data_IF_728293705340
#
_entry.id   IF_728293705340
#
_cell.length_a   1.000
_cell.length_b   1.000
_cell.length_c   1.000
_cell.angle_alpha   90.00
_cell.angle_beta   90.00
_cell.angle_gamma   90.00
#
_symmetry.space_group_name_H-M   'P 1'
#
loop_
_entity.id
_entity.type
_entity.pdbx_description
1 polymer ?
#
# COMPACT_ATOMS: atom_id res chain seq x y z
N UNK A 1 15.77 35.93 -32.63
CA UNK A 1 14.85 36.20 -31.43
C UNK A 1 14.52 35.06 -31.09
N UNK A 2 15.88 34.47 -29.63
CA UNK A 2 16.08 33.23 -29.52
C UNK A 2 14.96 33.43 -28.40
N UNK A 3 13.67 32.25 -27.96
CA UNK A 3 12.70 32.08 -26.70
C UNK A 3 13.80 31.86 -26.01
N UNK A 4 12.97 32.55 -24.69
CA UNK A 4 14.02 32.60 -23.53
C UNK A 4 13.73 31.43 -22.82
N UNK A 5 14.41 30.84 -21.25
CA UNK A 5 14.12 30.15 -21.04
C UNK A 5 13.14 30.08 -19.22
N UNK A 6 12.20 30.67 -19.72
CA UNK A 6 11.61 31.11 -18.68
C UNK A 6 10.58 30.13 -17.74
N UNK A 7 10.59 28.56 -18.23
CA UNK A 7 9.78 28.15 -17.75
C UNK A 7 9.89 27.64 -16.11
N UNK A 8 11.43 27.30 -15.72
CA UNK A 8 11.71 26.98 -14.41
C UNK A 8 12.57 27.80 -13.51
N UNK A 9 12.56 29.09 -13.69
CA UNK A 9 13.17 29.97 -13.17
C UNK A 9 12.37 30.81 -12.11
N UNK A 10 10.95 31.02 -12.46
CA UNK A 10 9.84 31.19 -11.52
C UNK A 10 9.85 30.03 -10.88
N UNK A 11 10.14 28.86 -11.01
CA UNK A 11 10.09 28.01 -10.10
C UNK A 11 10.62 27.88 -8.78
N UNK A 12 12.39 27.86 -9.61
CA UNK A 12 13.66 27.79 -8.41
C UNK A 12 13.09 29.49 -7.63
N UNK A 13 12.79 30.46 -7.97
CA UNK A 13 12.71 31.48 -7.14
C UNK A 13 11.61 31.40 -6.39
N UNK A 14 10.29 30.35 -6.62
CA UNK A 14 9.44 30.07 -5.59
C UNK A 14 9.77 29.26 -4.48
N UNK A 15 10.38 28.11 -4.84
CA UNK A 15 11.43 27.03 -3.91
C UNK A 15 12.38 27.63 -2.98
N UNK A 16 13.05 28.71 -3.33
CA UNK A 16 14.34 29.80 -2.71
C UNK A 16 13.44 29.98 -1.67
N UNK A 17 12.80 31.02 -1.61
CA UNK A 17 11.56 31.48 -0.95
C UNK A 17 11.31 31.27 0.22
N UNK A 18 10.94 29.69 0.30
CA UNK A 18 10.19 28.83 1.23
C UNK A 18 11.37 28.29 2.74
N UNK A 19 12.39 28.74 2.89
CA UNK A 19 13.21 28.40 3.76
C UNK A 19 13.39 27.16 3.86
N UNK A 20 13.84 26.34 2.74
CA UNK A 20 13.72 25.05 3.16
C UNK A 20 14.12 24.15 1.99
N UNK A 21 14.99 23.25 1.95
CA UNK A 21 15.54 22.17 1.40
C UNK A 21 14.51 21.85 -0.26
N UNK A 22 15.26 21.84 -1.35
CA UNK A 22 14.20 21.05 -2.23
C UNK A 22 13.42 19.66 -1.79
N UNK A 23 14.61 19.15 -1.14
CA UNK A 23 13.72 17.94 -1.33
C UNK A 23 12.95 17.69 0.11
N UNK A 24 12.80 18.61 1.07
CA UNK A 24 12.30 18.62 2.11
C UNK A 24 11.00 19.45 1.22
N UNK A 25 11.01 20.38 0.89
CA UNK A 25 9.47 20.82 -0.16
C UNK A 25 8.85 19.50 -0.81
N UNK A 26 9.25 18.52 -1.58
CA UNK A 26 9.22 17.76 -2.29
C UNK A 26 8.16 16.83 -1.15
N UNK A 27 9.11 16.29 -0.12
CA UNK A 27 8.31 15.41 1.19
C UNK A 27 7.19 15.75 1.67
N UNK A 28 7.37 17.28 1.76
CA UNK A 28 6.27 18.28 2.63
C UNK A 28 5.03 18.64 2.00
N UNK A 29 5.29 18.56 0.39
CA UNK A 29 3.89 18.63 -0.56
C UNK A 29 3.43 17.28 -0.66
N UNK A 30 4.53 16.40 -0.61
CA UNK A 30 3.83 14.43 -1.32
C UNK A 30 2.91 14.14 0.19
N UNK A 31 3.54 15.07 1.46
CA UNK A 31 2.57 14.68 3.01
C UNK A 31 0.90 15.57 2.54
N UNK A 32 1.68 16.57 2.10
CA UNK A 32 0.30 17.69 1.99
C UNK A 32 -0.57 17.10 1.07
N UNK A 33 -0.38 16.62 0.02
CA UNK A 33 -1.48 15.69 -0.75
C UNK A 33 -1.63 15.04 -0.47
N UNK A 34 -1.47 13.76 0.26
CA UNK A 34 -1.71 12.89 0.81
C UNK A 34 -2.47 13.01 1.61
N UNK A 35 -2.61 14.01 2.52
CA UNK A 35 -3.69 14.08 3.82
C UNK A 35 -4.92 15.17 3.18
N UNK A 36 -4.58 16.23 1.74
CA UNK A 36 -5.76 17.29 1.95
C UNK A 36 -6.47 16.49 0.70
N UNK A 37 -5.62 15.82 -0.54
CA UNK A 37 -6.48 15.07 -1.32
C UNK A 37 -6.34 13.70 -1.78
N UNK A 38 -5.96 12.51 -1.48
CA UNK A 38 -5.77 11.28 -1.10
C UNK A 38 -6.03 10.69 -1.88
N UNK A 39 -7.69 10.87 -2.69
CA UNK A 39 -7.95 10.19 -3.71
C UNK A 39 -7.24 10.79 -5.17
N UNK A 40 -7.11 12.16 -5.11
CA UNK A 40 -6.41 12.73 -6.87
C UNK A 40 -5.11 12.24 -6.42
N UNK A 41 -4.16 11.99 -5.14
CA UNK A 41 -2.73 12.14 -4.77
C UNK A 41 -2.50 10.11 -5.27
N UNK A 42 -3.65 9.76 -5.14
CA UNK A 42 -3.53 8.19 -5.34
C UNK A 42 -3.70 8.28 -7.29
N UNK A 43 -4.25 8.61 -7.69
CA UNK A 43 -4.38 8.40 -9.29
C UNK A 43 -2.57 9.61 -10.12
N UNK A 44 -2.28 10.34 -9.27
CA UNK A 44 -1.22 11.11 -9.93
C UNK A 44 -0.25 10.16 -9.39
N UNK A 45 0.34 9.78 -8.41
CA UNK A 45 1.17 8.87 -8.29
C UNK A 45 1.85 8.28 -9.11
N UNK A 46 1.22 7.86 -9.64
CA UNK A 46 1.81 6.91 -11.14
C UNK A 46 2.87 7.67 -11.50
N UNK A 47 2.67 8.86 -12.54
CA UNK A 47 3.02 10.01 -13.07
C UNK A 47 3.63 10.66 -12.27
N UNK A 48 3.79 11.00 -11.12
CA UNK A 48 4.86 11.66 -9.94
C UNK A 48 6.20 10.29 -10.44
N UNK A 49 6.38 9.20 -9.71
CA UNK A 49 6.86 8.50 -9.66
C UNK A 49 7.76 8.17 -11.07
N UNK A 50 6.56 8.01 -12.16
CA UNK A 50 7.61 8.00 -13.17
C UNK A 50 8.28 9.21 -13.25
N UNK A 51 8.14 10.16 -13.26
CA UNK A 51 8.35 11.74 -13.90
C UNK A 51 10.42 11.23 -12.69
N UNK A 52 10.21 10.90 -11.73
CA UNK A 52 10.85 10.89 -10.91
C UNK A 52 12.42 10.29 -11.03
N UNK A 53 11.95 9.12 -11.79
CA UNK A 53 12.55 7.80 -12.28
C UNK A 53 13.39 8.14 -13.88
N UNK A 54 12.58 9.21 -14.40
CA UNK A 54 12.60 9.51 -16.35
C UNK A 54 13.12 10.77 -16.27
N UNK A 55 13.68 11.11 -15.13
CA UNK A 55 13.59 12.52 -14.92
C UNK A 55 15.99 12.31 -15.18
N UNK A 56 15.67 12.05 -16.49
CA UNK A 56 17.50 11.95 -17.09
C UNK A 56 17.82 13.20 -17.28
N UNK A 57 19.21 13.57 -16.08
CA UNK A 57 19.91 14.84 -16.44
C UNK A 57 20.46 14.56 -17.58
N UNK A 58 20.44 15.20 -19.20
CA UNK A 58 21.75 14.73 -20.00
C UNK A 58 22.59 16.24 -20.07
N UNK A 59 23.94 15.62 -19.51
CA UNK A 59 25.14 15.94 -19.77
C UNK A 59 25.37 16.68 -20.92
N UNK A 60 25.16 17.43 -21.68
CA UNK A 60 26.34 18.12 -22.77
C UNK A 60 27.28 18.36 -22.19
N UNK A 61 28.11 17.17 -22.76
CA UNK A 61 29.99 17.67 -22.37
C UNK A 61 30.59 18.42 -22.91
N UNK A 62 30.20 19.78 -23.42
CA UNK A 62 30.62 20.57 -24.06
C UNK A 62 29.50 21.59 -24.28
N UNK A 63 28.98 22.05 -23.20
CA UNK A 63 27.90 23.34 -22.54
C UNK A 63 27.37 23.53 -21.91
N UNK A 64 27.39 24.69 -20.72
CA UNK A 64 27.27 24.52 -19.23
C UNK A 64 25.21 24.53 -19.36
N UNK A 65 24.89 24.10 -20.14
CA UNK A 65 23.41 24.33 -20.38
C UNK A 65 22.56 22.71 -19.75
N UNK A 66 22.49 22.59 -18.56
CA UNK A 66 21.35 21.94 -18.58
C UNK A 66 19.89 22.19 -19.35
N UNK A 67 19.55 21.30 -20.08
CA UNK A 67 18.08 21.18 -20.70
C UNK A 67 17.17 19.35 -19.98
N UNK A 68 16.64 19.73 -19.23
CA UNK A 68 15.62 18.30 -18.97
C UNK A 68 14.82 17.97 -19.73
N UNK A 69 14.98 16.76 -20.58
CA UNK A 69 13.97 15.99 -22.05
C UNK A 69 12.87 15.89 -20.88
N UNK A 70 12.23 16.40 -20.88
CA UNK A 70 10.38 16.38 -20.43
C UNK A 70 10.08 15.70 -21.25
N UNK A 71 9.16 14.04 -21.53
CA UNK A 71 8.08 13.75 -22.54
C UNK A 71 7.27 14.82 -22.32
N UNK A 72 6.78 15.41 -23.67
CA UNK A 72 5.47 16.50 -24.32
C UNK A 72 4.47 15.50 -24.19
N UNK A 73 3.40 15.87 -22.87
CA UNK A 73 2.21 14.91 -22.94
C UNK A 73 1.41 15.14 -23.96
N UNK A 74 1.89 15.79 -24.95
CA UNK A 74 0.40 16.84 -26.01
C UNK A 74 0.49 16.68 -27.33
N UNK A 75 1.45 15.64 -27.60
CA UNK A 75 1.80 15.06 -28.86
C UNK A 75 0.74 14.14 -29.30
N UNK A 76 -0.45 14.54 -29.55
CA UNK A 76 -1.64 13.32 -30.44
C UNK A 76 -0.77 13.55 -31.73
N UNK A 77 -0.42 12.82 -32.42
CA UNK A 77 0.19 12.04 -33.60
C UNK A 77 -1.13 11.19 -33.71
N UNK A 78 -2.08 11.04 -34.38
CA UNK A 78 -3.09 10.52 -35.10
C UNK A 78 -2.54 10.29 -36.63
N UNK A 79 -2.88 9.07 -37.05
CA UNK A 79 -2.95 8.19 -38.66
C UNK A 79 -2.09 7.64 -38.74
N UNK A 80 -1.57 5.81 -39.32
CA UNK A 80 -3.22 5.71 -39.82
C UNK A 80 -2.93 4.01 -40.14
N UNK A 81 -4.65 3.28 -39.86
CA UNK A 81 -4.48 2.04 -40.54
C UNK A 81 -3.98 0.97 -41.34
N UNK A 82 -4.69 -0.05 -41.43
CA UNK A 82 -4.93 -1.29 -41.81
C UNK A 82 -3.79 -3.00 -40.74
N UNK A 83 -4.33 -4.01 -40.93
CA UNK A 83 -5.35 -4.57 -41.08
C UNK A 83 -4.99 -5.96 -40.54
N UNK A 84 -5.40 -6.46 -39.43
CA UNK A 84 -5.61 -7.69 -39.28
C UNK A 84 -6.89 -8.60 -39.23
N UNK A 85 -6.68 -9.06 -40.48
CA UNK A 85 -8.01 -10.08 -41.09
C UNK A 85 -7.86 -11.77 -40.27
N UNK A 86 -8.73 -12.10 -39.67
CA UNK A 86 -8.71 -13.58 -39.12
C UNK A 86 -10.50 -13.80 -39.59
N UNK A 87 -10.08 -14.08 -41.20
CA UNK A 87 -11.45 -15.25 -41.29
C UNK A 87 -10.81 -16.13 -42.74
N UNK A 88 -11.23 -17.15 -42.50
CA UNK A 88 -11.24 -18.83 -42.99
C UNK A 88 -12.47 -18.70 -44.51
N UNK A 89 -11.36 -19.28 -45.51
CA UNK A 89 -12.00 -19.74 -46.60
C UNK A 89 -11.65 -19.51 -47.69
N UNK A 90 -10.84 -20.87 -48.28
CA UNK A 90 -11.13 -22.04 -49.31
C UNK A 90 -10.56 -21.45 -51.08
N UNK A 91 -9.59 -22.67 -51.08
CA UNK A 91 -9.44 -22.85 -52.86
C UNK A 91 -7.97 -22.70 -53.67
N UNK A 92 -7.14 -23.78 -53.60
CA UNK A 92 -6.82 -23.93 -55.38
C UNK A 92 -6.05 -23.44 -55.75
N UNK A 93 -4.88 -23.83 -56.45
CA UNK A 93 -4.05 -23.93 -57.69
C UNK A 93 -2.66 -23.01 -57.74
N UNK A 94 -1.90 -24.24 -57.88
CA UNK A 94 -1.18 -24.41 -58.60
C UNK A 94 0.65 -23.70 -59.18
N UNK A 95 1.59 -23.90 -58.41
CA UNK A 95 2.63 -23.74 -59.70
C UNK A 95 4.07 -23.04 -59.51
N UNK A 96 4.75 -23.99 -59.29
CA UNK A 96 6.42 -24.89 -59.50
C UNK A 96 7.22 -23.09 -60.15
N UNK A 97 8.37 -22.56 -59.85
CA UNK A 97 9.31 -23.38 -59.95
C UNK A 97 10.40 -22.09 -59.64
N UNK A 98 11.75 -22.87 -59.14
CA UNK A 98 13.38 -23.20 -58.81
C UNK A 98 13.74 -21.23 -59.50
N UNK A 99 14.73 -21.08 -58.85
CA UNK A 99 15.94 -21.34 -58.87
C UNK A 99 17.25 -19.80 -57.92
N UNK A 100 18.34 -20.99 -57.28
CA UNK A 100 19.29 -20.10 -57.28
C UNK A 100 19.94 -19.05 -56.88
N UNK A 101 21.07 -19.72 -55.64
CA UNK A 101 22.15 -19.09 -55.13
C UNK A 101 22.90 -17.91 -55.56
N UNK A 102 23.77 -17.45 -54.43
CA UNK A 102 24.90 -16.87 -54.26
C UNK A 102 25.55 -16.54 -52.91
N UNK A 103 26.94 -17.00 -52.91
CA UNK A 103 27.97 -17.02 -51.40
C UNK A 103 28.57 -16.13 -51.48
N UNK A 104 28.86 -15.65 -50.00
CA UNK A 104 30.39 -15.01 -49.85
C UNK A 104 30.03 -14.45 -48.23
N UNK A 105 31.00 -15.24 -47.13
CA UNK A 105 30.75 -14.44 -46.11
C UNK A 105 31.89 -14.17 -45.77
N UNK A 106 31.48 -12.57 -44.68
CA UNK A 106 32.99 -12.05 -44.44
C UNK A 106 32.63 -11.92 -42.77
N UNK A 107 33.84 -12.10 -41.78
CA UNK A 107 33.63 -12.64 -40.27
C UNK A 107 34.98 -11.25 -39.88
N UNK A 108 34.12 -10.92 -39.13
CA UNK A 108 34.48 -9.46 -37.95
C UNK A 108 34.22 -9.83 -36.83
N UNK A 109 35.08 -11.05 -35.83
CA UNK A 109 34.90 -10.67 -34.62
C UNK A 109 35.56 -9.79 -33.83
N UNK A 110 34.94 -9.61 -33.11
CA UNK A 110 35.56 -8.78 -31.61
C UNK A 110 34.67 -8.44 -30.80
N UNK A 111 35.08 -9.63 -29.63
CA UNK A 111 35.15 -9.76 -28.14
C UNK A 111 34.02 -9.14 -27.55
N UNK A 112 33.10 -9.91 -26.98
CA UNK A 112 32.48 -9.92 -25.73
C UNK A 112 33.36 -10.30 -24.29
N UNK A 113 33.39 -8.71 -23.64
CA UNK A 113 34.01 -8.45 -22.50
C UNK A 113 33.29 -9.06 -21.72
N UNK A 114 32.43 -9.77 -21.32
CA UNK A 114 32.17 -10.06 -19.73
C UNK A 114 32.48 -9.16 -18.46
N UNK A 115 32.25 -7.95 -18.28
CA UNK A 115 32.91 -7.62 -16.67
C UNK A 115 31.66 -8.01 -15.69
N UNK A 116 31.74 -8.91 -15.25
CA UNK A 116 31.36 -8.75 -13.62
C UNK A 116 30.51 -8.41 -12.81
N UNK A 117 29.57 -9.08 -13.05
CA UNK A 117 28.21 -8.59 -11.58
C UNK A 117 29.10 -8.72 -10.65
N UNK A 118 29.36 -7.58 -10.31
CA UNK A 118 29.67 -7.48 -8.10
C UNK A 118 28.32 -7.46 -7.29
N UNK A 119 27.76 -8.46 -7.17
CA UNK A 119 26.62 -8.53 -6.42
C UNK A 119 27.24 -8.46 -5.24
N UNK A 120 26.41 -6.88 -4.65
CA UNK A 120 26.44 -6.10 -3.47
C UNK A 120 24.93 -6.57 -2.86
N UNK A 121 24.55 -7.50 -1.95
CA UNK A 121 24.01 -7.97 -1.28
C UNK A 121 22.80 -6.98 -0.62
N UNK A 122 21.17 -7.10 -1.31
CA UNK A 122 20.87 -7.19 -0.21
C UNK A 122 19.91 -5.91 0.63
N UNK A 123 18.77 -5.31 -0.16
CA UNK A 123 17.70 -4.72 0.70
C UNK A 123 17.03 -5.38 -0.43
N UNK A 124 15.31 -6.06 0.04
CA UNK A 124 14.94 -7.03 -0.60
C UNK A 124 14.37 -6.08 -1.01
N UNK A 125 13.69 -5.57 -2.29
CA UNK A 125 12.71 -5.13 -2.86
C UNK A 125 11.49 -6.01 -3.27
N UNK A 126 10.73 -6.49 -2.16
CA UNK A 126 9.75 -7.53 -1.95
C UNK A 126 8.87 -7.49 -0.66
N UNK A 127 9.23 -6.31 -0.27
CA UNK A 127 8.59 -6.09 1.11
C UNK A 127 7.35 -4.40 1.00
N UNK A 128 7.23 -3.97 -0.19
CA UNK A 128 7.03 -2.85 -0.67
C UNK A 128 5.76 -3.06 -1.73
N UNK A 129 5.93 -4.25 -2.64
CA UNK A 129 5.26 -4.56 -3.37
C UNK A 129 3.60 -5.22 -2.73
N UNK A 130 4.10 -6.24 -1.69
CA UNK A 130 3.03 -6.52 -1.00
C UNK A 130 1.83 -5.64 -0.24
N UNK A 131 2.03 -4.49 0.02
CA UNK A 131 1.50 -3.51 0.57
C UNK A 131 0.66 -2.91 -0.57
N UNK A 132 1.23 -2.47 -1.90
CA UNK A 132 0.75 -2.17 -2.63
C UNK A 132 -0.51 -2.81 -3.02
N UNK A 133 -0.40 -3.91 -3.18
CA UNK A 133 -0.96 -5.33 -3.70
C UNK A 133 -2.23 -5.71 -2.80
N UNK A 134 -2.48 -5.24 -1.18
CA UNK A 134 -2.96 -5.57 0.02
C UNK A 134 -4.09 -4.23 -0.11
N UNK A 135 -3.69 -3.05 -0.51
CA UNK A 135 -4.28 -1.77 -0.19
C UNK A 135 -5.33 -1.65 -2.01
N UNK A 136 -4.74 -1.91 -2.98
CA UNK A 136 -5.30 -2.69 -4.33
C UNK A 136 -6.49 -3.60 -4.19
N UNK A 137 -6.44 -4.17 -3.08
CA UNK A 137 -7.25 -5.45 -2.46
C UNK A 137 -8.61 -5.53 -1.48
N UNK A 138 -7.97 -4.09 -0.72
CA UNK A 138 -9.23 -3.09 0.02
C UNK A 138 -10.25 -2.53 -0.94
N UNK A 139 -9.56 -1.84 -1.99
CA UNK A 139 -10.45 -0.38 -2.95
C UNK A 139 -11.40 -1.55 -3.68
N UNK A 140 -10.57 -2.86 -4.41
CA UNK A 140 -11.77 -3.82 -4.59
C UNK A 140 -13.21 -4.24 -4.43
N UNK A 141 -12.37 -4.50 -2.70
CA UNK A 141 -13.86 -4.72 -1.82
C UNK A 141 -14.50 -4.18 -1.36
N UNK A 142 -14.36 -2.30 -1.52
CA UNK A 142 -15.08 -1.32 -1.19
C UNK A 142 -16.24 -1.49 -2.33
N UNK A 143 -15.42 -1.36 -3.46
CA UNK A 143 -16.11 -1.13 -4.68
C UNK A 143 -17.46 -2.30 -4.71
N UNK A 144 -17.17 -3.64 -4.54
CA UNK A 144 -17.76 -4.72 -4.65
C UNK A 144 -18.87 -4.80 -3.62
N UNK A 145 -18.73 -3.69 -2.73
CA UNK A 145 -19.49 -3.84 -1.60
C UNK A 145 -20.87 -2.90 -1.50
N UNK A 146 -20.27 -1.48 -2.32
CA UNK A 146 -21.07 -0.44 -2.39
C UNK A 146 -21.81 -0.67 -3.99
N UNK A 147 -21.19 -1.69 -4.64
CA UNK A 147 -22.35 -2.52 -6.27
C UNK A 147 -23.35 -3.31 -5.47
N UNK A 148 -23.27 -3.92 -4.34
CA UNK A 148 -23.94 -4.82 -3.83
C UNK A 148 -25.20 -4.34 -2.88
N UNK A 149 -24.55 -3.48 -2.21
CA UNK A 149 -25.51 -2.49 -1.19
C UNK A 149 -26.74 -1.51 -2.49
N UNK A 150 -26.13 -0.93 -3.68
CA UNK A 150 -27.05 -0.61 -3.95
C UNK A 150 -28.38 -1.68 -4.74
N UNK A 151 -28.11 -2.89 -4.99
CA UNK A 151 -29.04 -4.45 -5.43
C UNK A 151 -29.76 -4.11 -4.39
N UNK A 152 -29.12 -4.27 -3.05
CA UNK A 152 -30.10 -4.62 -2.00
C UNK A 152 -31.05 -3.33 -1.27
N UNK A 153 -30.41 -2.33 -1.38
CA UNK A 153 -31.00 -0.80 -1.36
C UNK A 153 -32.38 -0.90 -2.34
N UNK A 154 -32.28 -1.24 -3.64
CA UNK A 154 -33.57 -1.59 -4.53
C UNK A 154 -33.69 -2.65 -4.74
N UNK A 155 -33.93 -4.07 -3.34
CA UNK A 155 -34.80 -4.89 -3.30
C UNK A 155 -36.12 -5.34 -3.45
N UNK A 156 -36.75 -4.24 -3.97
CA UNK A 156 -38.20 -4.61 -4.07
C UNK A 156 -38.37 -4.70 -5.20
N UNK A 157 -37.58 -4.08 -6.36
CA UNK A 157 -37.37 -4.31 -7.73
C UNK A 157 -36.32 -5.45 -8.32
N UNK A 158 -35.70 -5.66 -7.09
CA UNK A 158 -34.58 -6.61 -7.80
C UNK A 158 -35.29 -8.50 -7.37
N UNK A 159 -34.51 -9.05 -8.63
CA UNK A 159 -34.92 -10.87 -8.61
C UNK A 159 -34.44 -11.04 -7.18
N UNK A 160 -35.45 -12.38 -6.30
CA UNK A 160 -34.62 -12.70 -5.55
C UNK A 160 -33.57 -13.82 -5.68
N UNK A 161 -32.81 -13.89 -6.75
CA UNK A 161 -32.16 -14.65 -7.58
C UNK A 161 -30.91 -14.04 -6.96
N UNK A 162 -31.16 -12.85 -7.91
CA UNK A 162 -29.87 -11.76 -7.52
C UNK A 162 -29.78 -11.07 -6.51
N UNK A 163 -30.58 -11.28 -5.51
CA UNK A 163 -30.81 -10.90 -4.27
C UNK A 163 -29.87 -12.34 -3.48
N UNK A 164 -30.32 -12.74 -3.60
CA UNK A 164 -29.41 -14.31 -3.04
C UNK A 164 -28.06 -14.54 -3.46
N UNK A 165 -27.76 -14.02 -5.05
CA UNK A 165 -26.68 -14.23 -4.95
C UNK A 165 -25.33 -12.93 -4.55
N UNK A 166 -26.07 -11.94 -4.51
CA UNK A 166 -25.60 -10.78 -4.34
C UNK A 166 -25.06 -11.11 -2.35
N UNK A 167 -25.87 -11.48 -1.59
CA UNK A 167 -25.32 -11.90 -0.44
C UNK A 167 -24.58 -13.52 -0.17
N UNK A 168 -24.58 -13.91 -1.02
CA UNK A 168 -23.88 -15.12 -1.13
C UNK A 168 -22.04 -14.62 -0.79
N UNK A 169 -22.23 -13.60 -2.55
CA UNK A 169 -21.41 -12.98 -2.93
C UNK A 169 -20.44 -12.32 -1.38
N UNK A 170 -21.28 -11.56 -0.75
CA UNK A 170 -20.97 -11.20 0.27
C UNK A 170 -20.34 -11.46 1.36
N UNK A 171 -20.64 -12.58 1.67
CA UNK A 171 -20.42 -13.47 2.83
C UNK A 171 -18.96 -14.39 2.29
N UNK A 172 -18.78 -14.55 1.05
CA UNK A 172 -17.50 -14.90 0.73
C UNK A 172 -16.40 -14.05 1.06
N UNK A 173 -16.31 -12.35 0.90
CA UNK A 173 -15.65 -11.25 0.45
C UNK A 173 -15.38 -11.67 2.45
N UNK A 174 -13.72 -11.01 2.21
CA UNK A 174 -12.90 -10.74 3.40
C UNK A 174 -13.46 -9.15 3.58
N UNK A 175 -15.01 -9.14 4.78
CA UNK A 175 -14.46 -7.55 4.87
C UNK A 175 -14.23 -7.32 6.04
N UNK A 176 -13.27 -5.79 6.28
CA UNK A 176 -12.59 -5.27 7.60
C UNK A 176 -14.30 -4.10 8.10
N UNK A 177 -14.14 -3.98 9.57
CA UNK A 177 -14.24 -3.35 10.36
C UNK A 177 -15.23 -2.14 10.12
N UNK A 178 -13.86 -1.67 8.96
CA UNK A 178 -14.01 -0.12 8.13
C UNK A 178 -14.80 0.03 7.08
N UNK A 179 -14.53 -0.89 6.12
CA UNK A 179 -15.51 -1.23 5.14
C UNK A 179 -17.37 -1.85 5.73
N UNK A 180 -17.19 -2.43 6.72
CA UNK A 180 -18.33 -2.21 6.95
C UNK A 180 -19.58 -1.03 7.65
N UNK A 181 -18.56 0.06 8.22
CA UNK A 181 -19.13 1.41 9.07
C UNK A 181 -19.02 2.09 7.64
N UNK A 182 -17.65 2.25 6.57
CA UNK A 182 -17.85 3.54 5.69
C UNK A 182 -19.01 3.23 4.79
N UNK A 183 -19.32 1.78 4.33
CA UNK A 183 -20.32 1.56 3.30
C UNK A 183 -21.46 1.76 3.98
N UNK A 184 -21.61 1.29 4.99
CA UNK A 184 -23.00 1.42 5.98
C UNK A 184 -24.09 -0.07 5.69
N UNK A 185 -23.49 -1.10 5.08
CA UNK A 185 -24.05 -2.06 4.27
C UNK A 185 -24.87 -2.79 5.10
N UNK A 186 -24.43 -2.90 6.05
CA UNK A 186 -25.47 -3.40 7.68
C UNK A 186 -26.78 -3.13 7.30
N UNK A 187 -27.05 -1.78 6.92
CA UNK A 187 -28.07 -1.08 7.06
C UNK A 187 -29.18 -2.25 6.17
N UNK A 188 -28.48 -1.59 5.00
CA UNK A 188 -29.13 -2.70 4.02
C UNK A 188 -29.21 -4.16 3.80
N UNK A 189 -28.66 -4.51 4.64
CA UNK A 189 -28.44 -5.92 4.68
C UNK A 189 -29.85 -6.58 6.16
N UNK A 190 -29.69 -5.55 6.93
CA UNK A 190 -30.57 -5.65 8.09
C UNK A 190 -32.38 -5.48 7.44
N UNK A 191 -32.52 -4.52 6.53
CA UNK A 191 -33.81 -4.60 6.07
C UNK A 191 -34.07 -5.95 5.27
N UNK A 192 -33.52 -6.44 4.50
CA UNK A 192 -33.46 -7.78 4.34
C UNK A 192 -34.00 -8.98 4.95
N UNK A 193 -34.06 -8.83 6.49
CA UNK A 193 -34.39 -9.45 7.33
C UNK A 193 -36.13 -10.12 7.74
N UNK A 194 -36.77 -9.29 7.23
CA UNK A 194 -38.02 -9.19 6.99
C UNK A 194 -38.31 -10.17 5.32
N UNK A 195 -37.58 -10.37 4.83
CA UNK A 195 -37.89 -10.85 3.11
C UNK A 195 -38.75 -12.19 3.37
N UNK A 196 -39.16 -12.44 1.91
CA UNK A 196 -40.53 -12.82 1.48
C UNK A 196 -39.68 -14.83 1.31
N UNK A 197 -38.27 -14.79 1.25
CA UNK A 197 -37.78 -15.86 0.60
C UNK A 197 -36.93 -16.65 1.88
N UNK A 198 -37.16 -17.51 2.73
CA UNK A 198 -36.71 -18.01 3.83
C UNK A 198 -35.55 -18.39 3.82
N UNK A 199 -34.75 -18.58 2.48
CA UNK A 199 -32.90 -18.82 2.01
C UNK A 199 -32.38 -17.36 2.78
N UNK A 200 -32.94 -16.21 1.62
CA UNK A 200 -32.08 -15.19 1.79
C UNK A 200 -32.55 -14.56 3.76
N UNK A 201 -33.88 -14.75 4.14
CA UNK A 201 -33.58 -14.54 6.09
C UNK A 201 -32.64 -15.54 6.81
N UNK A 202 -32.26 -16.29 6.20
CA UNK A 202 -31.45 -17.23 6.92
C UNK A 202 -29.95 -17.11 6.67
N UNK A 203 -29.56 -16.41 5.82
CA UNK A 203 -28.50 -15.78 4.77
C UNK A 203 -28.09 -14.57 5.48
N UNK A 204 -28.85 -13.74 5.70
CA UNK A 204 -29.08 -12.22 5.99
C UNK A 204 -29.06 -12.80 7.93
N UNK A 205 -29.11 -13.48 8.66
CA UNK A 205 -28.73 -13.95 9.66
C UNK A 205 -27.83 -13.92 9.45
N UNK A 206 -27.27 -15.32 8.97
CA UNK A 206 -26.04 -15.63 9.25
C UNK A 206 -24.30 -14.40 9.11
N UNK A 207 -24.49 -13.41 8.07
CA UNK A 207 -24.10 -12.62 7.68
C UNK A 207 -23.88 -11.49 8.88
N UNK A 208 -25.16 -11.58 9.38
CA UNK A 208 -25.00 -10.22 10.70
C UNK A 208 -24.57 -10.81 11.95
N UNK A 209 -24.86 -12.32 11.88
CA UNK A 209 -23.91 -12.87 13.44
C UNK A 209 -22.50 -13.02 13.26
N UNK A 210 -22.11 -13.17 11.68
CA UNK A 210 -20.50 -12.76 11.85
C UNK A 210 -20.37 -11.75 11.77
N UNK A 211 -20.76 -10.55 11.21
CA UNK A 211 -20.61 -9.27 11.17
C UNK A 211 -20.13 -8.70 12.76
N UNK A 212 -21.16 -9.33 13.71
CA UNK A 212 -20.72 -8.96 14.96
C UNK A 212 -19.74 -9.42 15.56
N UNK A 213 -19.84 -10.69 15.31
CA UNK A 213 -18.87 -11.55 16.34
C UNK A 213 -17.40 -10.92 15.47
N UNK A 214 -17.26 -10.39 14.72
CA UNK A 214 -16.01 -9.79 13.53
C UNK A 214 -15.89 -8.41 14.55
N UNK A 215 -16.94 -7.48 14.72
CA UNK A 215 -16.91 -6.16 15.31
C UNK A 215 -16.36 -6.35 16.78
N UNK A 216 -17.22 -7.50 17.60
CA UNK A 216 -17.08 -7.43 18.76
C UNK A 216 -15.52 -8.11 19.39
N UNK A 217 -14.86 -8.90 17.84
CA UNK A 217 -13.45 -9.15 18.73
C UNK A 217 -12.72 -8.13 18.43
N UNK A 218 -12.95 -7.03 17.03
CA UNK A 218 -11.81 -5.55 16.84
C UNK A 218 -11.89 -5.00 18.48
N UNK A 219 -13.55 -4.87 18.63
CA UNK A 219 -13.23 -4.03 20.09
C UNK A 219 -12.60 -4.97 21.00
N UNK A 220 -12.76 -5.86 21.46
CA UNK A 220 -11.96 -6.34 22.46
C UNK A 220 -10.60 -6.16 22.16
N UNK A 221 -9.67 -6.38 21.15
CA UNK A 221 -8.66 -6.34 20.62
C UNK A 221 -8.26 -5.08 20.67
N UNK A 222 -9.18 -4.15 20.65
CA UNK A 222 -9.12 -2.10 21.01
C UNK A 222 -8.90 -2.12 22.06
N UNK A 223 -9.08 -2.63 22.78
CA UNK A 223 -9.66 -2.05 24.72
C UNK A 223 -8.38 -2.79 25.48
N UNK A 224 -7.76 -3.98 24.94
CA UNK A 224 -6.67 -4.61 25.66
C UNK A 224 -5.27 -4.13 24.84
N UNK A 225 -5.15 -3.43 23.23
CA UNK A 225 -4.47 -2.39 23.39
C UNK A 225 -3.81 -1.65 24.01
N UNK A 226 -5.04 -0.68 24.54
CA UNK A 226 -5.55 0.14 25.03
C UNK A 226 -5.25 -0.33 26.90
N UNK A 227 -5.35 -1.04 27.38
CA UNK A 227 -5.25 -1.18 28.57
C UNK A 227 -3.82 -2.02 28.67
N UNK A 228 -2.73 -2.14 28.08
CA UNK A 228 -1.46 -2.49 27.90
C UNK A 228 -1.02 -1.19 27.82
N UNK A 229 -1.42 -0.09 26.88
CA UNK A 229 -0.89 1.38 27.16
C UNK A 229 -1.07 1.83 28.16
N UNK A 230 -2.25 1.83 28.98
CA UNK A 230 -1.84 2.53 30.31
C UNK A 230 -0.84 1.66 31.36
N UNK A 231 -0.70 0.19 31.24
CA UNK A 231 -0.13 -0.72 31.85
C UNK A 231 1.44 -0.16 31.62
N UNK A 232 1.35 -0.30 30.47
CA UNK A 232 3.34 0.74 30.30
C UNK A 232 3.18 2.21 31.00
N UNK A 233 2.87 2.59 30.77
CA UNK A 233 2.40 4.21 31.56
C UNK A 233 2.72 4.37 32.76
N UNK A 234 1.77 3.08 33.59
CA UNK A 234 2.44 3.12 35.07
C UNK A 234 3.90 2.64 35.46
N UNK A 235 4.04 1.53 34.48
CA UNK A 235 5.72 1.15 34.41
C UNK A 235 6.53 2.34 34.46
N UNK A 236 6.35 3.17 33.05
CA UNK A 236 7.52 3.95 33.65
C UNK A 236 7.43 5.23 34.65
N UNK A 237 5.79 5.50 35.20
CA UNK A 237 6.49 6.20 36.60
C UNK A 237 6.33 5.35 37.63
N UNK A 238 6.37 4.11 37.79
CA UNK A 238 7.69 3.42 39.46
C UNK A 238 9.28 3.78 38.72
N UNK A 239 9.91 3.89 37.75
CA UNK A 239 10.81 4.56 37.95
C UNK A 239 11.58 5.67 38.16
N UNK A 240 10.80 7.00 38.71
CA UNK A 240 10.74 7.69 38.89
C UNK A 240 10.59 7.99 40.50
N UNK A 241 10.56 7.24 40.84
CA UNK A 241 10.59 7.37 42.95
C UNK A 241 12.00 7.90 43.09
N UNK A 242 11.55 8.80 43.52
CA UNK A 242 13.00 10.06 44.29
C UNK A 242 13.87 8.79 45.04
N UNK A 243 14.94 8.12 45.02
CA UNK A 243 15.80 7.47 46.01
C UNK A 243 15.97 8.31 47.25
N UNK A 244 14.97 8.51 48.45
CA UNK A 244 15.58 8.58 49.85
C UNK A 244 16.44 7.99 50.26
N UNK A 245 17.68 9.24 50.51
CA UNK A 245 18.42 9.13 50.53
C UNK A 245 18.73 8.22 52.42
N UNK A 246 19.26 6.89 52.04
CA UNK A 246 19.27 6.44 53.63
C UNK A 246 20.26 6.98 54.63
N UNK A 247 19.70 8.60 55.54
CA UNK A 247 20.60 8.92 56.13
C UNK A 247 21.44 7.58 57.16
N UNK A 248 22.44 7.93 57.49
CA UNK A 248 22.96 6.91 58.69
C UNK A 248 22.67 7.27 60.00
N UNK A 249 21.63 6.63 60.36
CA UNK A 249 21.62 6.99 61.98
C UNK A 249 22.12 5.31 62.67
N UNK A 250 23.65 5.57 63.05
CA UNK A 250 24.32 4.23 63.83
C UNK A 250 23.05 4.23 65.28
N UNK A 251 23.07 2.80 65.04
CA UNK A 251 22.62 2.00 66.54
C UNK A 251 23.73 1.48 67.33
N UNK A 252 24.20 1.31 68.25
CA UNK A 252 25.03 0.25 69.02
C UNK A 252 24.60 -0.62 69.26
N UNK A 253 24.51 -1.73 68.67
CA UNK A 253 24.67 -3.18 69.35
C UNK A 253 25.06 -3.37 70.64
N UNK A 254 23.58 -3.72 71.50
CA UNK A 254 24.12 -4.76 72.81
C UNK A 254 24.26 -6.00 72.22
N UNK A 255 25.52 -6.90 73.22
CA UNK A 255 25.87 -8.28 72.97
C UNK A 255 24.94 -9.13 73.57
N UNK A 256 23.86 -10.17 72.88
CA UNK A 256 23.26 -11.22 73.86
C UNK A 256 23.63 -12.32 73.85
N UNK A 257 24.14 -12.49 74.62
CA UNK A 257 24.06 -14.05 75.52
C UNK A 257 24.50 -15.26 74.73
N UNK A 258 25.82 -16.03 74.51
CA UNK A 258 25.37 -17.20 74.05
C UNK A 258 25.62 -18.25 75.50
N UNK A 259 24.58 -19.23 75.06
CA UNK A 259 24.56 -20.32 76.20
C UNK A 259 25.71 -21.58 75.60
N UNK A 260 26.07 -21.62 76.27
CA UNK A 260 26.42 -23.16 76.49
C UNK A 260 27.98 -24.05 76.56
N UNK A 261 28.35 -24.51 77.29
CA UNK A 261 28.67 -25.78 77.82
C UNK A 261 29.45 -26.58 78.88
N UNK A 262 29.07 -27.26 79.12
CA UNK A 262 29.49 -27.73 80.47
C UNK A 262 30.87 -28.89 80.26
N UNK A 263 32.06 -28.69 81.09
CA UNK A 263 33.07 -29.66 81.36
C UNK A 263 33.84 -29.36 83.06
N UNK A 264 34.00 -29.62 83.87
CA UNK A 264 33.38 -30.81 84.32
C UNK A 264 35.00 -31.45 84.99
N UNK A 265 34.48 -31.74 86.42
CA UNK A 265 35.73 -32.12 87.81
C UNK A 265 36.97 -31.42 88.21
N UNK A 266 36.83 -31.24 89.34
CA UNK A 266 37.67 -32.96 90.70
C UNK A 266 37.02 -31.40 91.57
#
# INVERSE_FOLDING_TARGET
MATTPVSLDKWREYFRGANSDIFDIIEHAVMVAACDCPYDFKLKRDRIAEMLFTCKFTKCFGCDRVELAVPNPDSVEKRDDDDDKYRSGIEAGGGSKDTKESKVNDEHRTEIVVMDVNQISNNSYGDVEVLTDEIEEESQILDEVLRIKAILDNRQEESCELLLDSLRRLQLMTLSVEILKDTEIGKSVNAMRKHESKEIRNLVRTLIESWKTLVDAWVDATTAVAAKKQRTIQVVELHNLPKQTAAHRNQPMRPAHQHRLAIGRR
#
